data_IF_548939826802
#
_entry.id   IF_548939826802
#
_cell.length_a   1.000
_cell.length_b   1.000
_cell.length_c   1.000
_cell.angle_alpha   90.00
_cell.angle_beta   90.00
_cell.angle_gamma   90.00
#
_symmetry.space_group_name_H-M   'P 1'
#
loop_
_entity.id
_entity.type
_entity.pdbx_description
1 polymer ?
#
# COMPACT_ATOMS: atom_id res chain seq x y z
N UNK A 1 -3.00 -10.76 1.36
CA UNK A 1 -2.93 -9.24 2.20
C UNK A 1 -3.58 -7.94 1.78
N UNK A 2 -3.03 -7.58 0.72
CA UNK A 2 -3.58 -6.31 0.41
C UNK A 2 -5.78 -6.30 0.45
N UNK A 3 -6.05 -7.36 0.59
CA UNK A 3 -7.82 -7.44 -0.08
C UNK A 3 -7.95 -7.49 1.81
N UNK A 4 -7.66 -8.44 2.32
CA UNK A 4 -7.89 -8.14 4.01
C UNK A 4 -7.40 -6.80 4.50
N UNK A 5 -6.22 -6.34 4.16
CA UNK A 5 -5.87 -4.51 4.87
C UNK A 5 -7.27 -4.19 4.97
N UNK A 6 -7.54 -3.64 3.49
CA UNK A 6 -8.63 -2.76 3.10
C UNK A 6 -9.71 -3.25 4.42
N UNK A 7 -10.32 -4.10 4.15
CA UNK A 7 -11.11 -4.86 4.94
C UNK A 7 -11.54 -4.27 6.43
N UNK A 8 -10.10 -4.84 6.92
CA UNK A 8 -10.06 -4.77 8.61
C UNK A 8 -9.91 -3.39 8.08
N UNK A 9 -9.02 -2.48 7.96
CA UNK A 9 -9.02 -0.98 8.00
C UNK A 9 -10.40 -0.24 8.18
N UNK A 10 -11.11 -0.47 6.99
CA UNK A 10 -12.34 -0.15 6.68
C UNK A 10 -13.48 -0.28 8.19
N UNK A 11 -13.19 -1.58 8.83
CA UNK A 11 -13.76 -1.85 10.32
C UNK A 11 -13.23 -0.63 11.09
N UNK A 12 -12.11 -0.73 10.89
CA UNK A 12 -11.44 0.62 12.25
C UNK A 12 -12.02 2.07 12.16
N UNK A 13 -12.61 2.39 10.54
CA UNK A 13 -12.89 3.37 9.88
C UNK A 13 -14.46 3.92 11.08
N UNK A 14 -14.52 5.15 11.51
CA UNK A 14 -15.80 5.92 11.84
C UNK A 14 -16.57 6.12 10.49
N UNK A 15 -15.79 6.41 9.65
CA UNK A 15 -16.48 6.74 8.27
C UNK A 15 -17.24 5.58 7.11
N UNK A 16 -18.05 5.94 6.46
CA UNK A 16 -18.24 5.10 5.66
C UNK A 16 -16.91 5.05 4.40
N UNK A 17 -16.97 4.07 3.49
CA UNK A 17 -16.02 3.79 2.06
C UNK A 17 -16.74 4.49 0.91
N UNK A 18 -18.03 4.25 0.71
CA UNK A 18 -18.65 5.16 -0.48
C UNK A 18 -19.39 6.02 -0.15
N UNK A 19 -19.22 7.09 -1.03
CA UNK A 19 -20.61 7.68 -1.36
C UNK A 19 -21.91 7.71 -1.07
N UNK A 20 -22.86 8.41 -0.04
CA UNK A 20 -23.59 7.65 0.25
C UNK A 20 -24.70 9.18 0.54
N UNK A 21 -25.58 9.75 -0.40
CA UNK A 21 -26.97 9.68 -0.74
C UNK A 21 -28.33 9.80 -0.51
N UNK A 22 -29.16 10.76 0.66
CA UNK A 22 -29.87 10.41 1.14
C UNK A 22 -30.73 11.90 1.39
N UNK A 23 -32.15 11.38 1.78
CA UNK A 23 -32.66 13.25 2.23
C UNK A 23 -32.31 13.82 2.92
N UNK A 24 -31.43 12.93 4.08
CA UNK A 24 -30.62 13.77 5.03
C UNK A 24 -29.70 15.14 4.98
N UNK A 25 -28.81 14.55 3.48
CA UNK A 25 -27.85 14.96 2.88
C UNK A 25 -26.78 13.86 1.85
N UNK A 26 -25.59 14.52 1.66
CA UNK A 26 -24.73 13.44 1.08
C UNK A 26 -23.18 13.70 1.76
N UNK A 27 -22.73 12.30 2.29
CA UNK A 27 -21.69 11.55 2.82
C UNK A 27 -20.82 11.33 2.06
N UNK A 28 -19.69 12.24 1.95
CA UNK A 28 -18.37 11.87 0.46
C UNK A 28 -17.84 10.65 1.11
N UNK A 29 -17.19 9.96 0.22
CA UNK A 29 -16.57 8.67 -0.27
C UNK A 29 -15.25 9.21 1.49
N UNK A 30 -15.02 7.89 1.59
CA UNK A 30 -13.90 7.98 2.61
C UNK A 30 -12.09 8.09 1.21
N UNK A 31 -11.35 8.60 2.15
CA UNK A 31 -10.22 9.00 0.93
C UNK A 31 -8.68 8.05 1.14
N UNK A 32 -8.86 6.79 0.19
CA UNK A 32 -8.02 5.91 1.05
C UNK A 32 -6.67 5.90 -0.08
N UNK A 33 -5.48 6.12 0.74
CA UNK A 33 -4.04 6.03 0.03
C UNK A 33 -2.93 5.30 0.11
N UNK A 34 -2.69 4.45 -1.11
CA UNK A 34 -1.98 3.42 -0.91
C UNK A 34 -0.70 3.74 -1.34
N UNK A 35 0.16 3.48 -0.50
CA UNK A 35 1.84 3.96 -0.35
C UNK A 35 2.23 2.22 -0.82
N UNK A 36 2.92 2.30 -1.79
CA UNK A 36 3.05 0.79 -2.28
C UNK A 36 2.50 0.21 -3.46
N UNK A 37 2.62 0.46 -4.82
CA UNK A 37 1.75 0.01 -6.07
C UNK A 37 2.31 -1.48 -6.29
N UNK A 38 3.18 -2.70 -5.54
CA UNK A 38 3.07 -3.98 -5.39
C UNK A 38 1.80 -4.85 -5.77
N UNK A 39 1.71 -6.30 -5.96
CA UNK A 39 0.51 -6.82 -5.89
C UNK A 39 -0.43 -6.67 -4.96
N UNK A 40 -0.09 -6.35 -3.58
CA UNK A 40 -0.16 -6.43 -2.42
C UNK A 40 -1.21 -4.53 -2.59
N UNK A 41 -0.41 -4.12 -2.82
CA UNK A 41 -1.06 -2.37 -2.83
C UNK A 41 -2.25 -2.32 -4.03
N UNK A 42 -1.91 -3.40 -5.73
CA UNK A 42 -2.97 -3.21 -6.55
C UNK A 42 -3.98 -3.55 -6.10
N UNK A 43 -3.90 -4.87 -5.23
CA UNK A 43 -5.19 -5.53 -4.66
C UNK A 43 -5.98 -4.87 -3.62
N UNK A 44 -5.52 -3.51 -3.00
CA UNK A 44 -5.72 -3.32 -2.43
C UNK A 44 -6.19 -2.05 -2.57
N UNK A 45 -5.79 -1.38 -3.95
CA UNK A 45 -6.80 -0.57 -4.61
C UNK A 45 -8.05 -0.97 -5.15
N UNK A 46 -8.23 -2.03 -5.87
CA UNK A 46 -9.13 -3.01 -6.45
C UNK A 46 -10.17 -3.02 -5.25
N UNK A 47 -9.84 -3.48 -4.42
CA UNK A 47 -10.81 -3.57 -3.31
C UNK A 47 -11.58 -2.31 -2.33
N UNK A 48 -10.70 -1.31 -2.57
CA UNK A 48 -11.01 0.36 -1.84
C UNK A 48 -12.00 0.59 -2.55
N UNK A 49 -11.79 0.41 -4.09
CA UNK A 49 -12.46 0.99 -5.08
C UNK A 49 -14.24 0.37 -5.54
N UNK A 50 -14.06 -0.97 -5.24
CA UNK A 50 -15.43 -1.68 -5.25
C UNK A 50 -16.06 -1.43 -4.08
N UNK A 51 -15.34 -1.12 -2.85
CA UNK A 51 -16.48 -0.27 -1.42
C UNK A 51 -16.54 1.25 -1.70
N UNK A 52 -16.33 1.72 -2.94
CA UNK A 52 -16.85 2.72 -3.40
C UNK A 52 -15.69 3.71 -2.76
N UNK A 53 -14.64 3.58 -2.19
CA UNK A 53 -13.63 4.78 -1.92
C UNK A 53 -13.52 5.65 -2.92
N UNK A 54 -12.92 6.91 -2.90
CA UNK A 54 -11.89 7.52 -2.75
C UNK A 54 -10.43 7.07 -3.21
N UNK A 55 -9.65 6.38 -4.20
CA UNK A 55 -8.21 5.83 -3.67
C UNK A 55 -7.54 6.89 -4.88
N UNK A 56 -6.67 6.59 -4.07
CA UNK A 56 -5.02 7.52 -4.32
C UNK A 56 -3.97 7.04 -4.37
N UNK A 57 -3.00 6.49 -4.72
CA UNK A 57 -1.50 5.54 -4.84
C UNK A 57 -0.41 6.31 -5.05
N UNK A 58 0.75 6.12 -4.16
CA UNK A 58 2.01 6.33 -4.24
C UNK A 58 2.58 5.27 -5.08
N UNK A 59 4.00 4.84 -5.63
CA UNK A 59 4.60 4.16 -5.56
C UNK A 59 6.12 4.95 -6.31
N UNK A 60 7.36 4.72 -6.07
CA UNK A 60 8.51 5.08 -6.57
C UNK A 60 9.07 4.71 -8.27
N UNK A 61 7.96 3.59 -8.38
CA UNK A 61 8.47 3.04 -10.26
C UNK A 61 6.84 3.84 -10.92
N UNK A 62 7.57 4.53 -11.59
CA UNK A 62 6.80 5.20 -12.65
C UNK A 62 6.03 4.29 -13.27
N UNK A 63 6.38 2.76 -13.80
CA UNK A 63 6.27 2.46 -14.92
C UNK A 63 4.62 1.62 -13.89
N UNK A 64 4.28 1.61 -13.18
CA UNK A 64 3.06 1.22 -12.26
C UNK A 64 2.00 1.98 -12.67
N UNK A 65 2.47 3.47 -12.80
CA UNK A 65 1.50 4.67 -13.06
C UNK A 65 0.06 3.62 -13.94
N UNK A 66 0.31 3.49 -15.38
CA UNK A 66 -1.00 2.85 -16.03
C UNK A 66 -1.91 1.57 -15.01
N UNK A 67 -0.97 1.10 -14.40
CA UNK A 67 -1.65 -0.65 -13.65
C UNK A 67 -2.72 0.15 -12.64
N UNK A 68 -2.22 1.58 -11.63
CA UNK A 68 -3.19 2.03 -10.73
C UNK A 68 -3.69 3.03 -11.26
N UNK A 69 -4.07 3.77 -12.67
CA UNK A 69 -4.91 4.22 -12.90
C UNK A 69 -6.11 3.56 -14.02
N UNK A 70 -5.39 2.38 -14.11
CA UNK A 70 -6.79 1.29 -14.82
C UNK A 70 -7.55 0.35 -13.95
N UNK A 71 -7.02 0.39 -12.48
CA UNK A 71 -7.61 0.03 -11.29
C UNK A 71 -9.37 1.66 -11.36
N UNK A 72 -8.94 2.96 -11.80
CA UNK A 72 -9.67 3.60 -11.39
C UNK A 72 -9.01 4.65 -10.15
N UNK A 73 -7.71 4.27 -9.59
CA UNK A 73 -7.69 5.34 -8.39
C UNK A 73 -6.46 6.17 -9.51
N UNK A 74 -5.90 7.40 -8.51
CA UNK A 74 -4.89 8.14 -9.11
C UNK A 74 -3.58 7.98 -8.61
N UNK A 75 -3.02 8.07 -9.25
CA UNK A 75 -1.88 8.13 -9.18
C UNK A 75 -1.02 9.73 -8.61
N UNK A 76 -0.55 9.53 -7.88
CA UNK A 76 0.31 10.34 -6.70
C UNK A 76 1.71 10.42 -7.25
N UNK A 77 2.12 11.89 -8.03
CA UNK A 77 3.15 11.64 -8.55
C UNK A 77 4.05 13.15 -8.43
N UNK A 78 5.28 13.09 -7.90
CA UNK A 78 5.54 15.00 -7.66
C UNK A 78 5.66 15.44 -9.71
N UNK A 79 5.76 16.39 -9.77
CA UNK A 79 5.37 16.73 -10.93
C UNK A 79 6.78 17.27 -11.38
N UNK A 80 7.25 16.95 -12.50
CA UNK A 80 8.60 16.97 -13.08
C UNK A 80 8.61 18.70 -13.38
N UNK A 81 9.72 19.54 -12.72
CA UNK A 81 10.08 20.42 -13.92
C UNK A 81 11.03 20.57 -14.86
N UNK A 82 11.02 19.88 -15.04
CA UNK A 82 12.35 19.42 -16.53
C UNK A 82 12.36 17.82 -16.99
N UNK A 83 12.37 18.08 -18.12
CA UNK A 83 12.94 16.88 -19.03
C UNK A 83 14.63 16.23 -18.50
N UNK A 84 14.57 15.78 -16.99
CA UNK A 84 15.26 15.31 -16.66
C UNK A 84 15.56 13.29 -17.15
N UNK A 85 16.29 13.49 -18.16
CA UNK A 85 16.02 11.93 -19.02
C UNK A 85 16.00 10.53 -18.07
N UNK A 86 15.55 9.69 -18.38
CA UNK A 86 15.16 8.28 -18.24
C UNK A 86 16.44 7.81 -18.47
N UNK A 87 17.25 7.46 -17.06
CA UNK A 87 18.76 6.96 -17.34
C UNK A 87 18.82 5.25 -17.63
N UNK A 88 19.38 5.17 -18.53
CA UNK A 88 19.56 3.49 -19.10
C UNK A 88 19.89 2.77 -18.06
N UNK A 89 18.84 1.67 -17.76
CA UNK A 89 18.99 0.37 -17.21
C UNK A 89 18.05 0.62 -15.97
N UNK A 90 16.68 1.23 -16.23
CA UNK A 90 15.77 0.92 -14.96
C UNK A 90 15.79 0.86 -13.45
N UNK A 91 17.38 1.64 -12.56
CA UNK A 91 17.37 2.07 -11.62
C UNK A 91 17.71 3.28 -11.47
N UNK A 92 16.56 3.82 -10.37
CA UNK A 92 16.42 5.14 -10.02
C UNK A 92 18.12 6.10 -9.93
N UNK A 93 18.47 6.54 -10.42
CA UNK A 93 19.32 7.40 -10.04
C UNK A 93 18.90 8.49 -9.09
N UNK A 94 20.37 8.40 -7.93
CA UNK A 94 20.89 8.99 -7.11
C UNK A 94 19.31 10.25 -7.32
N UNK A 95 18.24 10.36 -6.53
CA UNK A 95 17.31 11.66 -6.68
C UNK A 95 17.64 12.92 -6.07
N UNK A 96 18.02 13.96 -6.20
CA UNK A 96 18.46 14.72 -5.50
C UNK A 96 17.62 15.33 -4.83
N UNK A 97 18.31 15.48 -3.41
CA UNK A 97 17.78 15.67 -1.52
C UNK A 97 16.75 16.63 -2.04
N UNK A 98 16.56 17.49 -2.62
CA UNK A 98 15.61 18.56 -3.53
C UNK A 98 14.17 17.87 -3.90
N UNK A 99 14.50 16.56 -4.78
CA UNK A 99 13.02 15.46 -5.22
C UNK A 99 12.61 14.73 -4.38
N UNK A 100 13.48 14.39 -2.87
CA UNK A 100 13.20 13.53 -1.64
C UNK A 100 12.23 14.34 -0.71
N UNK A 101 13.04 15.61 -0.78
CA UNK A 101 12.07 16.86 -0.02
C UNK A 101 10.66 16.81 -0.69
N UNK A 102 10.69 17.13 -1.63
CA UNK A 102 9.12 17.52 -2.75
C UNK A 102 8.50 16.15 -2.24
N UNK A 103 8.90 14.86 -2.63
CA UNK A 103 8.31 13.41 -1.97
C UNK A 103 7.70 13.67 -0.97
N UNK A 104 8.63 13.92 0.13
CA UNK A 104 8.40 13.43 1.02
C UNK A 104 6.83 14.27 1.56
N UNK A 105 7.01 15.76 1.34
CA UNK A 105 5.98 17.19 1.35
C UNK A 105 4.58 16.48 0.30
N UNK A 106 4.89 15.99 -0.58
CA UNK A 106 3.88 15.38 -1.06
C UNK A 106 3.02 14.35 -0.64
N UNK A 107 3.53 13.03 0.20
CA UNK A 107 2.98 12.04 0.80
C UNK A 107 2.66 12.50 1.79
N UNK A 108 3.12 13.92 2.73
CA UNK A 108 2.59 14.26 3.52
C UNK A 108 1.50 15.22 3.85
N UNK A 109 1.19 15.70 3.06
CA UNK A 109 -0.05 16.32 1.84
C UNK A 109 -1.07 15.13 2.25
N UNK A 110 -1.02 14.37 1.26
CA UNK A 110 -2.28 13.17 1.02
C UNK A 110 -2.19 12.44 2.34
N UNK A 111 -1.73 12.11 2.87
CA UNK A 111 -1.82 11.36 4.61
C UNK A 111 -2.35 12.12 5.33
N UNK A 112 -2.34 13.57 5.34
CA UNK A 112 -3.21 14.19 6.13
C UNK A 112 -4.41 14.45 5.88
N UNK A 113 -5.01 14.32 4.26
CA UNK A 113 -6.26 14.18 3.93
C UNK A 113 -6.87 12.89 4.19
N UNK A 114 -5.88 11.83 3.94
CA UNK A 114 -6.74 10.47 4.03
C UNK A 114 -7.22 9.74 5.33
N UNK A 115 -8.70 9.25 5.32
CA UNK A 115 -8.81 8.17 6.27
C UNK A 115 -8.10 6.88 6.36
N UNK A 116 -8.09 6.45 5.52
CA UNK A 116 -7.14 4.94 5.37
C UNK A 116 -6.19 5.50 4.66
N UNK A 117 -4.78 5.11 4.99
CA UNK A 117 -3.82 4.41 4.64
C UNK A 117 -3.21 3.44 4.72
N UNK A 118 -2.71 2.87 3.51
CA UNK A 118 -2.49 1.55 3.40
C UNK A 118 -0.67 1.36 2.99
N UNK A 119 -0.07 0.66 3.96
CA UNK A 119 1.67 0.54 3.31
C UNK A 119 2.30 -0.75 3.05
N UNK A 120 2.78 -1.24 1.88
CA UNK A 120 3.02 -2.01 1.20
C UNK A 120 4.31 -2.27 0.88
N UNK A 121 4.88 -1.17 1.26
CA UNK A 121 6.58 -1.18 0.88
C UNK A 121 7.81 -2.06 1.50
N UNK A 122 8.34 -2.98 0.68
CA UNK A 122 9.54 -3.80 1.40
C UNK A 122 10.20 -4.32 0.55
N UNK A 123 11.50 -4.61 0.69
CA UNK A 123 12.39 -4.63 -0.19
C UNK A 123 13.11 -5.50 0.65
N UNK A 124 13.15 -6.75 -0.29
CA UNK A 124 13.74 -8.59 0.07
C UNK A 124 14.70 -8.05 0.77
N UNK A 125 15.29 -9.08 1.76
CA UNK A 125 16.27 -9.32 2.80
C UNK A 125 16.62 -7.97 3.21
N UNK A 126 16.01 -6.93 3.26
CA UNK A 126 16.29 -5.39 4.23
C UNK A 126 14.90 -4.97 5.17
N UNK A 127 15.47 -4.51 5.86
CA UNK A 127 14.02 -4.32 6.95
C UNK A 127 13.29 -3.25 5.79
N UNK A 128 11.88 -2.86 6.47
CA UNK A 128 11.29 -2.25 5.57
C UNK A 128 11.80 -0.39 5.68
N UNK A 129 11.14 0.03 4.61
CA UNK A 129 11.52 1.60 4.66
C UNK A 129 10.53 2.49 5.25
N UNK A 130 11.23 3.16 5.85
CA UNK A 130 10.39 3.89 6.86
C UNK A 130 9.55 5.08 5.50
N UNK A 131 8.57 5.15 5.29
CA UNK A 131 7.40 6.02 4.61
C UNK A 131 6.96 7.42 5.65
N UNK A 132 6.55 7.11 6.76
CA UNK A 132 5.20 7.47 7.37
C UNK A 132 6.06 7.93 8.69
N UNK A 133 6.95 9.17 8.85
CA UNK A 133 7.34 9.14 10.42
C UNK A 133 6.40 9.95 11.28
N UNK A 134 6.46 9.45 12.73
CA UNK A 134 5.41 10.54 13.39
C UNK A 134 5.32 11.67 12.90
N UNK A 135 5.49 12.32 13.07
CA UNK A 135 5.13 14.15 12.16
C UNK A 135 4.12 13.88 11.38
N UNK A 136 3.99 12.58 10.25
CA UNK A 136 3.08 13.00 9.37
C UNK A 136 1.92 12.37 10.01
N UNK A 137 2.12 10.90 11.17
CA UNK A 137 1.27 10.68 11.84
C UNK A 137 0.14 11.60 13.05
N UNK A 138 1.16 12.59 13.19
CA UNK A 138 0.44 13.28 13.85
C UNK A 138 -0.54 15.25 13.15
N UNK A 139 -0.21 14.66 12.06
CA UNK A 139 -1.29 15.50 10.84
C UNK A 139 -2.24 14.88 10.14
N UNK A 140 -2.47 13.83 11.07
CA UNK A 140 -4.16 12.91 10.49
C UNK A 140 -5.09 13.16 11.12
N UNK A 141 -6.26 13.38 10.28
CA UNK A 141 -7.31 13.33 11.80
C UNK A 141 -7.65 12.41 12.71
N UNK A 142 -7.91 12.77 14.39
CA UNK A 142 -8.48 11.83 14.62
C UNK A 142 -9.88 10.79 14.49
N UNK A 143 -9.88 9.34 14.19
CA UNK A 143 -10.51 8.53 13.68
C UNK A 143 -9.82 8.22 12.03
N UNK A 144 -8.72 8.50 11.87
CA UNK A 144 -8.13 7.71 10.88
C UNK A 144 -7.39 7.08 11.16
N UNK A 145 -7.21 5.76 10.26
CA UNK A 145 -6.44 4.79 10.25
C UNK A 145 -5.29 4.29 9.52
N UNK A 146 -3.96 3.77 9.60
CA UNK A 146 -3.08 3.07 9.10
C UNK A 146 -2.94 1.51 9.13
N UNK A 147 -3.04 0.96 7.77
CA UNK A 147 -2.79 -0.39 7.54
C UNK A 147 -1.40 -0.99 7.50
N UNK A 148 -0.52 -1.35 8.36
CA UNK A 148 1.14 -1.60 7.62
C UNK A 148 1.35 -2.74 7.58
N UNK A 149 1.29 -3.25 5.97
CA UNK A 149 2.10 -4.10 5.69
C UNK A 149 3.15 -4.79 5.87
N UNK A 150 3.99 -3.83 5.94
CA UNK A 150 5.59 -3.81 6.03
C UNK A 150 5.85 -4.78 7.46
N UNK A 151 5.08 -4.50 8.65
CA UNK A 151 5.44 -5.14 9.83
C UNK A 151 6.05 -5.99 10.74
N UNK A 152 5.85 -7.04 9.64
CA UNK A 152 6.86 -8.12 9.76
C UNK A 152 8.48 -7.80 9.93
N UNK A 153 8.83 -6.74 8.69
CA UNK A 153 9.71 -6.59 8.67
C UNK A 153 10.06 -4.83 9.19
N UNK A 154 9.57 -4.35 10.14
CA UNK A 154 9.97 -3.20 10.94
C UNK A 154 8.61 -1.87 10.63
N UNK A 155 8.15 -2.01 9.89
CA UNK A 155 6.91 -1.27 9.08
C UNK A 155 7.32 -0.34 8.65
N UNK A 156 6.62 -0.14 7.72
CA UNK A 156 6.87 1.58 6.83
C UNK A 156 6.15 2.86 7.64
N UNK A 157 5.48 2.94 9.06
CA UNK A 157 5.08 3.87 10.05
C UNK A 157 6.20 3.37 11.23
N UNK A 158 6.85 4.52 11.72
CA UNK A 158 7.60 4.47 12.77
C UNK A 158 6.80 4.25 14.32
N UNK A 159 5.41 4.49 14.27
CA UNK A 159 4.64 4.01 15.37
C UNK A 159 4.05 2.88 15.26
N UNK A 160 4.59 2.13 14.35
CA UNK A 160 4.34 0.33 13.54
C UNK A 160 4.83 -0.65 14.65
N UNK A 161 3.73 -1.27 15.10
CA UNK A 161 4.11 -2.45 16.34
C UNK A 161 3.79 -3.77 15.67
N UNK A 162 4.30 -4.80 15.45
CA UNK A 162 3.91 -6.14 15.23
C UNK A 162 3.51 -6.51 15.83
N UNK A 163 2.35 -6.91 15.36
CA UNK A 163 1.18 -7.81 15.64
C UNK A 163 0.33 -7.25 16.75
N UNK A 164 0.32 -5.66 16.92
CA UNK A 164 -0.48 -4.67 17.75
C UNK A 164 -0.78 -3.55 17.16
N UNK A 165 -1.83 -3.37 17.57
CA UNK A 165 -2.99 -2.54 17.11
C UNK A 165 -2.36 -0.71 18.19
N UNK A 166 -1.81 0.15 17.70
CA UNK A 166 -1.40 1.32 18.74
C UNK A 166 -2.91 2.72 18.19
N UNK A 167 -2.57 3.08 19.45
CA UNK A 167 -3.67 4.44 19.17
C UNK A 167 -2.80 5.74 19.87
N UNK A 168 -2.32 6.33 18.28
CA UNK A 168 -1.75 7.57 18.33
C UNK A 168 -2.50 8.71 18.45
N UNK A 169 -2.95 9.81 19.41
CA UNK A 169 -3.75 11.22 18.99
C UNK A 169 -5.35 10.46 18.21
N UNK A 170 -5.49 9.36 18.51
CA UNK A 170 -6.96 9.23 17.94
C UNK A 170 -6.94 8.55 16.42
N UNK A 171 -5.40 8.35 15.90
CA UNK A 171 -5.05 7.49 15.03
C UNK A 171 -4.99 5.78 15.14
N UNK A 172 -5.36 5.18 14.91
CA UNK A 172 -5.06 3.78 14.87
C UNK A 172 -3.67 3.21 13.77
N UNK A 173 -2.90 2.94 14.32
CA UNK A 173 -2.09 1.96 13.37
C UNK A 173 -2.00 0.74 13.69
N UNK A 174 -2.09 -0.38 12.34
CA UNK A 174 -2.76 -1.88 12.87
C UNK A 174 -1.27 -1.70 11.80
N UNK A 175 -0.28 -3.40 12.95
CA UNK A 175 0.63 -4.01 12.43
C UNK A 175 0.24 -5.10 12.13
N UNK A 176 -1.42 -5.91 12.04
CA UNK A 176 -1.27 -6.98 12.14
C UNK A 176 -0.57 -8.13 10.96
N UNK A 177 0.17 -8.94 11.42
CA UNK A 177 0.71 -9.73 10.68
C UNK A 177 0.23 -10.98 10.19
N UNK A 178 0.56 -11.42 9.31
CA UNK A 178 -0.03 -12.83 8.60
C UNK A 178 -1.37 -12.75 8.39
N UNK A 179 -1.88 -11.33 7.55
CA UNK A 179 -3.01 -11.52 7.58
C UNK A 179 -3.78 -12.72 6.27
N UNK A 180 -3.34 -13.27 5.45
CA UNK A 180 -3.48 -14.47 4.54
C UNK A 180 -3.66 -15.32 5.48
N UNK A 181 -3.67 -15.71 6.67
CA UNK A 181 -4.18 -16.80 7.24
C UNK A 181 -5.36 -17.06 7.81
N UNK A 182 -5.99 -15.81 7.93
CA UNK A 182 -7.80 -15.24 8.32
C UNK A 182 -8.06 -15.38 6.81
N UNK A 183 -7.21 -15.83 6.14
CA UNK A 183 -8.19 -16.47 4.69
C UNK A 183 -7.46 -17.96 4.17
N UNK A 184 -7.51 -18.94 5.00
CA UNK A 184 -6.98 -19.73 4.57
C UNK A 184 -6.80 -20.60 3.28
N UNK A 185 -8.31 -20.54 2.96
CA UNK A 185 -8.34 -22.18 1.70
C UNK A 185 -7.96 -21.57 0.45
N UNK A 186 -7.99 -20.14 0.17
CA UNK A 186 -7.92 -18.80 -0.84
C UNK A 186 -6.28 -18.75 -0.69
N UNK A 187 -5.56 -18.63 0.79
CA UNK A 187 -4.60 -18.40 0.45
C UNK A 187 -3.52 -19.57 0.03
N UNK A 188 -3.90 -20.40 0.45
CA UNK A 188 -3.04 -21.97 0.46
C UNK A 188 -3.50 -22.70 -1.15
N UNK A 189 -4.57 -22.42 -1.60
CA UNK A 189 -5.03 -22.73 -2.88
C UNK A 189 -3.70 -21.64 -3.81
N UNK A 190 -3.22 -20.60 -3.67
CA UNK A 190 -2.98 -19.69 -4.09
C UNK A 190 -1.04 -20.33 -3.79
N UNK A 191 -1.28 -20.34 -2.59
CA UNK A 191 0.42 -20.38 -2.60
C UNK A 191 0.76 -22.38 -2.98
N UNK A 192 -0.37 -22.90 -2.68
CA UNK A 192 0.39 -24.22 -3.59
C UNK A 192 0.65 -24.22 -5.14
N UNK A 193 -0.63 -23.15 -5.82
CA UNK A 193 -0.56 -22.84 -7.20
C UNK A 193 1.09 -22.00 -7.31
N UNK A 194 1.65 -21.22 -6.65
CA UNK A 194 3.38 -20.39 -7.07
C UNK A 194 3.94 -21.85 -6.55
N UNK A 195 3.77 -22.68 -5.56
CA UNK A 195 5.06 -23.95 -5.56
C UNK A 195 4.68 -24.81 -6.86
N UNK A 196 3.56 -25.33 -7.13
CA UNK A 196 3.66 -26.27 -8.34
C UNK A 196 4.06 -25.84 -9.17
N UNK A 197 4.04 -24.72 -9.39
CA UNK A 197 4.53 -23.98 -11.22
C UNK A 197 6.31 -23.68 -10.90
N UNK A 198 6.47 -23.04 -9.85
CA UNK A 198 8.17 -23.44 -9.59
C UNK A 198 8.91 -24.56 -9.79
N UNK A 199 8.41 -25.68 -9.07
CA UNK A 199 8.56 -26.94 -9.56
C UNK A 199 8.74 -27.38 -11.05
N UNK A 200 7.39 -27.46 -11.35
CA UNK A 200 6.93 -27.46 -12.36
C UNK A 200 8.14 -27.02 -13.71
N UNK A 201 8.70 -25.27 -13.66
CA UNK A 201 9.51 -24.66 -13.80
C UNK A 201 10.90 -25.75 -13.88
N UNK A 202 11.43 -25.60 -12.68
CA UNK A 202 12.40 -26.69 -12.18
C UNK A 202 12.77 -28.15 -12.84
N UNK A 203 11.51 -28.27 -13.41
CA UNK A 203 10.99 -29.78 -14.44
C UNK A 203 11.44 -29.81 -15.64
N UNK A 204 12.14 -30.64 -16.74
CA UNK A 204 12.98 -30.72 -17.76
C UNK A 204 12.42 -32.20 -17.91
N UNK A 205 12.27 -32.81 -18.70
CA UNK A 205 12.02 -33.97 -19.49
C UNK A 205 12.17 -34.96 -18.26
N UNK A 206 11.16 -34.82 -16.78
CA UNK A 206 11.25 -35.62 -16.10
C UNK A 206 12.53 -35.48 -15.08
N UNK A 207 13.42 -34.84 -15.15
CA UNK A 207 14.29 -34.67 -14.00
C UNK A 207 14.39 -32.82 -13.67
N UNK A 208 15.20 -32.71 -12.61
CA UNK A 208 14.85 -31.79 -11.59
C UNK A 208 16.04 -30.78 -12.38
N UNK A 209 15.75 -29.75 -12.92
CA UNK A 209 16.96 -29.04 -13.49
C UNK A 209 17.24 -27.86 -12.53
N UNK A 210 18.64 -27.92 -12.29
CA UNK A 210 19.38 -26.46 -11.26
C UNK A 210 20.06 -25.99 -11.55
N UNK A 211 19.74 -25.53 -12.94
CA UNK A 211 20.35 -24.56 -13.74
C UNK A 211 19.53 -23.80 -13.63
N UNK A 212 19.12 -22.19 -13.21
CA UNK A 212 17.84 -21.45 -13.37
C UNK A 212 18.32 -20.10 -14.46
#
# INVERSE_FOLDING_TARGET
AGYKSVLVGATHLPVYMPLLMTAAGTIPPARVLILGAGVAGLQAIATAKRLGAQVEAFDVRPEVKEQVESLGAKFVEVASDSDDGVGEGGYAKETSDDYKQRQQSLIKEHIAKSNLVITTALIPGRPAPLLIPTDMVDGMKPGSVIMDLAAENGGNCELTKGDQMVNHNGVVIDGTINLPSTMPVHASQLYAKNVSTFVTYMMKEGELNRDL
#
